data_IF_402400080783
#
_entry.id   IF_402400080783
#
_cell.length_a   1.000
_cell.length_b   1.000
_cell.length_c   1.000
_cell.angle_alpha   90.00
_cell.angle_beta   90.00
_cell.angle_gamma   90.00
#
_symmetry.space_group_name_H-M   'P 1'
#
loop_
_entity.id
_entity.type
_entity.pdbx_description
1 polymer ?
#
# COMPACT_ATOMS: atom_id res chain seq x y z
N UNK A 1 2.18 17.94 -14.52
CA UNK A 1 1.29 18.02 -14.73
C UNK A 1 -0.08 17.50 -13.53
N UNK A 2 -0.52 18.31 -12.72
CA UNK A 2 -1.64 17.78 -11.56
C UNK A 2 -2.40 16.43 -11.93
N UNK A 3 -2.03 15.43 -11.07
CA UNK A 3 -2.16 14.34 -11.00
C UNK A 3 -2.96 13.66 -9.69
N UNK A 4 -4.20 13.42 -9.42
CA UNK A 4 -4.95 12.71 -8.51
C UNK A 4 -5.06 11.53 -8.49
N UNK A 5 -4.71 10.81 -7.92
CA UNK A 5 -4.97 9.03 -8.09
C UNK A 5 -6.80 8.53 -6.93
N UNK A 6 -7.17 8.55 -8.16
CA UNK A 6 -8.47 7.94 -7.60
C UNK A 6 -8.77 5.86 -6.98
N UNK A 7 -8.30 6.06 -5.97
CA UNK A 7 -8.46 4.86 -5.40
C UNK A 7 -9.79 3.99 -4.99
N UNK A 8 -10.87 4.47 -5.63
CA UNK A 8 -12.16 4.51 -5.58
C UNK A 8 -12.42 3.61 -6.88
N UNK A 9 -12.33 4.40 -8.00
CA UNK A 9 -12.51 3.93 -9.32
C UNK A 9 -11.26 3.41 -10.14
N UNK A 10 -10.03 3.05 -9.18
CA UNK A 10 -8.90 2.52 -9.74
C UNK A 10 -8.49 3.17 -10.89
N UNK A 11 -8.26 4.81 -10.66
CA UNK A 11 -7.13 5.50 -11.69
C UNK A 11 -7.03 6.50 -11.60
N UNK A 12 -6.19 7.45 -12.86
CA UNK A 12 -5.40 8.31 -12.57
C UNK A 12 -6.50 9.56 -13.00
N UNK A 13 -6.46 10.83 -12.69
CA UNK A 13 -7.28 12.35 -12.66
C UNK A 13 -6.32 13.41 -13.05
N UNK A 14 -5.78 13.50 -14.66
CA UNK A 14 -5.10 14.55 -14.73
C UNK A 14 -5.69 15.21 -15.38
N UNK A 15 -4.96 16.54 -15.07
CA UNK A 15 -6.29 17.89 -15.07
C UNK A 15 -5.32 18.12 -16.63
N UNK A 16 -5.69 18.42 -17.73
CA UNK A 16 -5.43 19.11 -18.31
C UNK A 16 -5.45 20.61 -18.71
N UNK A 17 -5.60 21.33 -19.94
CA UNK A 17 -5.74 22.73 -20.49
C UNK A 17 -7.08 22.49 -20.59
N UNK A 18 -7.70 21.61 -21.47
CA UNK A 18 -9.21 21.34 -21.54
C UNK A 18 -10.09 20.81 -20.64
N UNK A 19 -9.28 20.11 -19.43
CA UNK A 19 -9.95 19.97 -18.38
C UNK A 19 -9.58 19.04 -17.62
N UNK A 20 -10.42 18.11 -16.65
CA UNK A 20 -9.87 16.65 -16.28
C UNK A 20 -10.07 15.21 -17.00
N UNK A 21 -9.19 14.80 -16.86
CA UNK A 21 -9.16 13.40 -17.61
C UNK A 21 -9.54 12.31 -16.94
N UNK A 22 -9.82 11.50 -16.53
CA UNK A 22 -9.42 10.27 -15.93
C UNK A 22 -8.70 9.11 -17.38
N UNK A 23 -7.66 8.56 -16.34
CA UNK A 23 -7.20 7.23 -16.83
C UNK A 23 -7.53 6.24 -16.50
N UNK A 24 -7.97 5.22 -16.79
CA UNK A 24 -8.22 3.78 -16.57
C UNK A 24 -6.98 3.20 -15.73
N UNK A 25 -6.98 2.56 -14.30
CA UNK A 25 -5.74 2.07 -13.87
C UNK A 25 -5.08 0.85 -14.61
N UNK A 26 -6.40 -0.20 -15.31
CA UNK A 26 -5.58 -0.94 -15.63
C UNK A 26 -4.97 -0.80 -17.16
N UNK A 27 -5.03 0.62 -17.53
CA UNK A 27 -4.12 1.21 -18.87
C UNK A 27 -2.59 1.56 -18.32
N UNK A 28 -2.46 1.52 -16.83
CA UNK A 28 -1.10 2.52 -16.28
C UNK A 28 -0.34 1.21 -15.66
N UNK A 29 1.06 1.19 -15.99
CA UNK A 29 1.92 0.64 -15.48
C UNK A 29 2.41 1.05 -14.31
N UNK A 30 2.86 2.27 -14.52
CA UNK A 30 3.09 2.92 -12.86
C UNK A 30 3.33 4.44 -13.51
N UNK A 31 3.72 5.07 -12.70
CA UNK A 31 3.29 6.71 -12.06
C UNK A 31 4.24 6.99 -11.33
N UNK A 32 4.87 8.01 -11.33
CA UNK A 32 5.71 8.91 -10.51
C UNK A 32 4.93 9.98 -9.94
N UNK A 33 4.62 10.44 -8.92
CA UNK A 33 4.06 11.76 -8.31
C UNK A 33 4.44 12.42 -7.51
N UNK A 34 4.94 14.32 -6.86
CA UNK A 34 4.96 14.39 -5.99
C UNK A 34 3.89 15.21 -5.29
N UNK A 35 3.89 15.37 -4.03
CA UNK A 35 3.02 16.35 -3.61
C UNK A 35 3.92 17.56 -3.37
N UNK A 36 2.95 18.75 -3.77
CA UNK A 36 3.83 20.09 -3.84
C UNK A 36 3.81 20.32 -2.52
N UNK A 37 3.69 19.85 -1.56
CA UNK A 37 4.25 20.09 -0.05
C UNK A 37 5.18 19.21 0.15
N UNK A 38 5.43 18.05 -0.04
CA UNK A 38 6.82 16.94 0.16
C UNK A 38 8.09 17.17 -0.64
N UNK A 39 9.03 17.05 -0.38
CA UNK A 39 10.32 17.21 -1.48
C UNK A 39 10.60 16.02 -2.15
N UNK A 40 10.09 14.64 -1.60
CA UNK A 40 10.31 13.59 -2.20
C UNK A 40 9.26 13.30 -3.48
N UNK A 41 9.55 12.52 -4.50
CA UNK A 41 8.42 12.08 -5.32
C UNK A 41 7.93 10.66 -4.55
N UNK A 42 6.87 9.74 -4.94
CA UNK A 42 6.39 8.48 -4.81
C UNK A 42 6.09 7.76 -5.74
N UNK A 43 7.15 6.88 -6.39
CA UNK A 43 6.71 5.83 -7.20
C UNK A 43 5.33 4.74 -6.59
N UNK A 44 4.68 4.60 -7.77
CA UNK A 44 3.57 3.82 -7.62
C UNK A 44 3.72 3.09 -8.50
N UNK A 45 3.63 1.18 -8.65
CA UNK A 45 3.74 0.32 -9.94
C UNK A 45 1.81 -0.28 -9.31
N UNK A 46 1.56 -0.71 -10.92
CA UNK A 46 -0.10 -1.58 -10.62
C UNK A 46 0.74 -2.65 -10.11
N UNK A 47 -0.56 -3.20 -9.38
CA UNK A 47 -0.26 -4.55 -8.95
C UNK A 47 -0.42 -5.72 -9.69
N UNK A 48 -0.77 -5.62 -10.90
CA UNK A 48 -0.74 -6.32 -11.87
C UNK A 48 0.88 -6.87 -12.42
N UNK A 49 1.82 -5.90 -12.24
CA UNK A 49 2.93 -6.05 -11.97
C UNK A 49 3.90 -7.51 -11.32
N UNK A 50 2.98 -7.29 -10.12
CA UNK A 50 3.11 -8.75 -8.91
C UNK A 50 1.81 -9.72 -9.04
N UNK A 51 1.07 -9.96 -10.61
CA UNK A 51 -0.21 -10.77 -10.65
C UNK A 51 0.36 -12.12 -10.55
N UNK A 52 1.54 -12.98 -10.73
CA UNK A 52 2.16 -13.89 -10.81
C UNK A 52 2.20 -14.29 -9.16
N UNK A 53 2.43 -13.39 -8.20
CA UNK A 53 2.02 -14.19 -6.86
C UNK A 53 1.10 -13.35 -6.17
N UNK A 54 0.43 -12.46 -6.76
CA UNK A 54 -0.83 -12.41 -5.87
C UNK A 54 -2.22 -11.95 -6.89
N UNK A 55 -2.86 -12.69 -7.79
CA UNK A 55 -3.51 -12.54 -8.98
C UNK A 55 -4.79 -11.45 -8.70
N UNK A 56 -5.27 -11.65 -7.16
CA UNK A 56 -6.57 -10.85 -6.97
C UNK A 56 -6.65 -8.85 -6.41
N UNK A 57 -4.77 -8.51 -6.25
CA UNK A 57 -4.82 -7.36 -5.72
C UNK A 57 -5.17 -6.61 -7.12
N UNK A 58 -5.71 -5.35 -6.35
CA UNK A 58 -6.19 -4.14 -7.68
C UNK A 58 -6.00 -2.93 -7.21
N UNK A 59 -4.97 -2.14 -7.89
CA UNK A 59 -5.07 -0.97 -7.54
C UNK A 59 -3.24 -0.78 -7.80
N UNK A 60 -2.37 0.56 -7.13
CA UNK A 60 -1.04 1.07 -7.12
C UNK A 60 -0.47 0.69 -5.72
N UNK A 61 0.85 -0.28 -5.94
CA UNK A 61 1.49 -0.43 -4.48
C UNK A 61 2.61 1.31 -5.14
N UNK A 62 2.60 2.11 -3.72
CA UNK A 62 3.32 2.57 -3.63
C UNK A 62 4.66 2.29 -3.02
N UNK A 63 5.71 2.61 -3.55
CA UNK A 63 7.58 1.70 -3.16
C UNK A 63 7.57 3.14 -1.86
N UNK A 64 8.20 2.17 -1.17
CA UNK A 64 8.58 2.85 0.11
C UNK A 64 9.93 2.13 0.58
N UNK A 65 10.39 1.18 0.00
CA UNK A 65 11.74 1.14 0.09
C UNK A 65 12.54 -0.47 -0.76
N UNK A 66 13.05 0.48 -2.00
CA UNK A 66 13.86 -0.76 -2.69
C UNK A 66 14.79 -1.32 -2.28
N UNK A 67 15.05 -2.13 -3.48
CA UNK A 67 16.21 -3.36 -2.95
C UNK A 67 15.60 -4.92 -3.11
N UNK A 68 16.74 -5.55 -2.74
CA UNK A 68 16.61 -6.96 -2.08
C UNK A 68 15.43 -7.42 -1.92
N UNK A 69 14.74 -6.90 -1.00
CA UNK A 69 13.29 -6.26 0.15
C UNK A 69 12.63 -5.43 -0.53
N UNK A 70 11.78 -5.01 -1.15
CA UNK A 70 10.75 -3.96 -1.44
C UNK A 70 9.90 -4.05 -0.11
N UNK A 71 9.90 -3.19 0.37
CA UNK A 71 8.22 -2.64 1.00
C UNK A 71 7.25 -2.00 0.19
N UNK A 72 6.01 -2.14 0.05
CA UNK A 72 4.84 -1.88 -0.48
C UNK A 72 3.87 -1.74 0.28
N UNK A 73 3.43 -0.49 0.00
CA UNK A 73 1.96 -0.10 0.65
C UNK A 73 0.91 0.14 -0.65
N UNK A 74 -0.15 -0.64 -0.36
CA UNK A 74 -1.29 -0.29 -0.95
C UNK A 74 -2.65 -0.04 -0.22
N UNK A 75 -3.03 1.12 -0.78
CA UNK A 75 -4.12 1.66 -0.09
C UNK A 75 -5.69 1.40 -0.64
N UNK A 76 -6.96 1.07 -0.19
CA UNK A 76 -7.57 0.64 -1.19
C UNK A 76 -9.02 1.22 -0.49
N UNK A 77 -9.83 0.85 -0.89
CA UNK A 77 -11.58 1.70 -0.25
C UNK A 77 -12.11 0.66 0.11
N UNK A 78 -12.51 0.56 0.83
CA UNK A 78 -13.62 -0.67 1.63
C UNK A 78 -14.90 0.36 1.62
N UNK A 79 -16.20 -0.43 1.85
CA UNK A 79 -17.77 0.38 1.86
C UNK A 79 -18.34 -1.15 2.93
N UNK A 80 -18.88 -0.50 3.92
CA UNK A 80 -19.19 -1.17 4.92
C UNK A 80 -20.91 -0.85 4.73
N UNK A 81 -21.96 -1.89 4.42
CA UNK A 81 -23.03 -1.84 3.98
C UNK A 81 -23.72 -1.43 5.42
N UNK A 82 -24.83 -0.77 5.75
CA UNK A 82 -25.44 -0.59 6.78
C UNK A 82 -25.74 -2.51 7.89
N UNK A 83 -25.71 -2.49 9.20
CA UNK A 83 -25.72 -3.42 10.03
C UNK A 83 -26.81 -3.20 11.11
N UNK A 84 -27.72 -2.06 10.73
CA UNK A 84 -28.79 -1.83 11.88
C UNK A 84 -29.82 -3.06 11.73
N UNK A 85 -29.98 -3.67 13.14
CA UNK A 85 -30.61 -4.60 13.31
C UNK A 85 -31.91 -3.63 14.50
N UNK A 86 -33.08 -3.79 13.77
CA UNK A 86 -33.83 -3.00 14.31
C UNK A 86 -34.72 -3.88 15.73
N UNK A 87 -34.70 -5.40 15.82
CA UNK A 87 -34.75 -6.06 16.70
C UNK A 87 -33.61 -5.62 18.41
N UNK A 88 -32.76 -5.41 18.01
CA UNK A 88 -31.70 -4.98 19.23
C UNK A 88 -31.62 -3.60 19.06
N UNK A 89 -32.34 -2.62 18.60
CA UNK A 89 -31.91 -1.54 18.50
C UNK A 89 -30.25 -0.74 18.33
N UNK A 90 -29.66 -2.31 17.34
CA UNK A 90 -28.34 -1.69 17.24
C UNK A 90 -27.21 -1.75 16.28
N UNK A 91 -26.37 -1.24 15.68
CA UNK A 91 -25.61 -1.06 14.31
C UNK A 91 -25.87 0.26 13.98
N UNK A 92 -25.30 0.20 12.53
CA UNK A 92 -25.36 1.68 11.84
C UNK A 92 -26.39 1.95 10.60
N UNK A 93 -27.18 2.70 10.63
CA UNK A 93 -27.65 2.91 9.27
C UNK A 93 -27.59 3.10 7.89
N UNK A 94 -25.96 3.92 8.36
CA UNK A 94 -25.52 4.37 7.13
C UNK A 94 -24.21 3.60 6.43
N UNK A 95 -24.59 3.55 5.13
CA UNK A 95 -22.79 3.00 4.70
C UNK A 95 -21.82 3.99 4.59
N UNK A 96 -20.78 2.98 5.35
CA UNK A 96 -19.16 4.14 5.68
C UNK A 96 -18.67 3.55 4.41
N UNK A 97 -17.81 4.38 3.84
CA UNK A 97 -16.80 4.72 2.97
C UNK A 97 -15.65 4.79 3.74
N UNK A 98 -14.59 3.57 3.42
CA UNK A 98 -13.21 4.18 3.98
C UNK A 98 -11.80 3.54 3.90
N UNK A 99 -10.72 4.29 4.00
CA UNK A 99 -9.55 3.81 3.38
C UNK A 99 -8.68 2.75 4.31
N UNK A 100 -8.35 1.95 3.37
CA UNK A 100 -7.35 0.38 4.26
C UNK A 100 -5.85 0.48 3.66
N UNK A 101 -5.59 0.66 4.57
CA UNK A 101 -4.08 0.55 4.24
C UNK A 101 -3.38 -0.62 4.51
N UNK A 102 -2.37 -1.16 3.53
CA UNK A 102 -1.75 -2.68 3.90
C UNK A 102 -0.46 -2.81 3.17
N UNK A 103 0.60 -3.51 4.11
CA UNK A 103 1.61 -3.12 3.64
C UNK A 103 1.83 -4.38 3.55
N UNK A 104 2.73 -4.88 2.30
CA UNK A 104 3.70 -6.06 1.49
C UNK A 104 5.05 -5.82 1.43
N UNK A 105 5.87 -6.80 1.81
CA UNK A 105 7.18 -7.48 1.38
C UNK A 105 7.21 -8.18 0.23
N UNK A 106 8.16 -7.77 -0.56
CA UNK A 106 8.19 -8.18 -2.09
C UNK A 106 9.62 -8.88 -2.28
N UNK A 107 10.34 -9.84 -2.71
CA UNK A 107 11.38 -10.52 -2.99
C UNK A 107 11.46 -11.33 -4.68
N UNK A 108 12.32 -11.99 -4.67
CA UNK A 108 12.72 -12.92 -5.28
C UNK A 108 11.55 -13.87 -5.27
N UNK A 109 11.28 -14.54 -4.11
CA UNK A 109 10.29 -15.50 -3.47
C UNK A 109 8.87 -15.52 -3.72
N UNK A 110 8.48 -14.25 -3.74
CA UNK A 110 7.12 -13.74 -3.90
C UNK A 110 6.89 -12.39 -2.86
N UNK A 111 5.44 -12.53 -2.95
CA UNK A 111 5.02 -11.38 -2.45
C UNK A 111 4.07 -11.47 -1.26
N UNK A 112 4.43 -10.77 -0.02
CA UNK A 112 3.63 -10.99 1.46
C UNK A 112 3.13 -10.08 2.26
N UNK A 113 1.88 -10.04 2.33
CA UNK A 113 0.97 -8.96 3.24
C UNK A 113 1.74 -9.25 4.71
N UNK A 114 2.23 -7.99 5.14
CA UNK A 114 2.65 -7.68 6.00
C UNK A 114 1.36 -8.09 7.66
N UNK A 115 1.50 -8.87 8.76
CA UNK A 115 0.45 -8.67 9.73
C UNK A 115 0.23 -7.06 10.52
N UNK A 116 -0.80 -6.97 11.14
CA UNK A 116 -0.68 -6.17 11.88
C UNK A 116 0.01 -5.95 13.07
N UNK A 117 -0.35 -7.36 13.59
CA UNK A 117 0.81 -7.60 15.08
C UNK A 117 1.56 -7.28 14.81
N UNK A 118 2.76 -6.80 15.63
CA UNK A 118 4.20 -6.33 16.00
C UNK A 118 4.77 -7.50 15.95
N UNK A 119 4.20 -8.74 16.66
CA UNK A 119 4.73 -9.85 16.80
C UNK A 119 5.40 -11.20 15.76
N UNK A 120 3.84 -10.90 15.02
CA UNK A 120 4.02 -11.62 14.00
C UNK A 120 4.65 -11.27 13.01
N UNK A 121 4.84 -9.59 12.41
CA UNK A 121 5.56 -9.29 11.27
C UNK A 121 7.01 -9.66 11.52
N UNK A 122 7.73 -9.50 12.83
CA UNK A 122 8.71 -9.51 12.96
C UNK A 122 9.50 -11.12 12.78
N UNK A 123 8.44 -11.66 13.42
CA UNK A 123 8.83 -13.09 12.88
C UNK A 123 8.46 -13.53 11.09
N UNK A 124 8.25 -12.79 10.85
CA UNK A 124 7.95 -13.11 9.25
C UNK A 124 9.22 -12.30 8.66
N UNK A 125 9.22 -10.94 8.85
CA UNK A 125 10.59 -10.21 8.38
C UNK A 125 12.02 -11.51 8.73
N UNK A 126 12.26 -11.89 9.99
CA UNK A 126 13.17 -12.73 10.61
C UNK A 126 13.13 -13.89 9.80
N UNK A 127 12.06 -14.89 9.45
CA UNK A 127 12.36 -15.85 8.10
C UNK A 127 12.18 -15.53 6.88
N UNK A 128 12.57 -13.83 6.65
CA UNK A 128 12.72 -13.18 5.10
C UNK A 128 14.61 -12.93 5.42
N UNK A 129 14.90 -13.03 6.31
CA UNK A 129 16.35 -12.50 6.41
C UNK A 129 16.76 -11.51 7.06
N UNK A 130 15.88 -10.75 7.73
CA UNK A 130 15.98 -9.74 8.68
C UNK A 130 16.87 -10.14 9.78
N UNK A 131 18.16 -9.20 10.05
CA UNK A 131 18.82 -9.53 10.86
C UNK A 131 18.11 -9.01 12.68
N UNK A 132 18.11 -9.40 13.55
CA UNK A 132 17.20 -9.22 15.16
C UNK A 132 17.64 -7.71 15.34
N UNK A 133 19.34 -7.51 15.13
CA UNK A 133 19.43 -6.18 15.48
C UNK A 133 18.57 -4.87 14.81
N UNK A 134 18.15 -5.31 13.42
CA UNK A 134 17.16 -4.26 12.76
C UNK A 134 16.01 -4.00 13.25
N UNK A 135 15.58 -5.78 14.12
CA UNK A 135 14.14 -5.45 14.42
C UNK A 135 14.03 -5.23 15.53
N UNK A 136 14.95 -4.77 16.46
CA UNK A 136 14.75 -4.38 17.79
C UNK A 136 13.77 -3.57 17.97
N UNK A 137 14.49 -2.44 17.29
CA UNK A 137 13.82 -0.90 17.21
C UNK A 137 12.63 -0.97 16.54
N UNK A 138 11.45 -1.65 16.21
CA UNK A 138 10.61 -1.83 15.25
C UNK A 138 9.76 -2.18 16.57
N UNK A 139 8.75 -0.96 16.34
CA UNK A 139 7.65 -0.85 17.56
C UNK A 139 6.21 -1.60 17.14
N UNK A 140 6.06 -1.85 16.05
CA UNK A 140 4.98 -2.28 15.40
C UNK A 140 4.20 -1.12 14.75
N UNK A 141 4.88 0.56 14.67
CA UNK A 141 4.07 1.69 14.22
C UNK A 141 4.81 1.31 12.83
N UNK A 142 3.89 1.40 11.67
CA UNK A 142 4.13 1.72 10.04
C UNK A 142 5.22 2.58 9.68
N UNK A 143 5.35 3.59 10.51
CA UNK A 143 6.29 4.67 10.00
C UNK A 143 7.70 4.28 10.63
N UNK A 144 7.83 2.87 11.33
CA UNK A 144 9.28 2.54 11.68
C UNK A 144 9.50 1.30 10.60
N UNK A 145 8.68 0.67 9.83
CA UNK A 145 9.02 -0.37 8.95
C UNK A 145 9.58 0.11 7.56
N UNK A 146 10.02 1.24 6.95
CA UNK A 146 10.85 2.17 5.86
C UNK A 146 12.14 2.25 6.58
N UNK A 147 12.56 2.42 7.39
CA UNK A 147 13.84 2.68 8.11
C UNK A 147 14.51 1.38 8.11
N UNK A 148 13.85 -0.04 8.50
CA UNK A 148 14.03 -1.17 8.44
C UNK A 148 14.27 -1.55 7.37
N UNK A 149 13.48 -1.41 6.49
CA UNK A 149 13.79 -2.12 4.94
C UNK A 149 15.13 -1.10 4.24
N UNK A 150 14.86 0.06 4.21
CA UNK A 150 15.97 0.64 3.93
C UNK A 150 17.91 0.32 4.54
N UNK A 151 17.66 0.19 5.73
CA UNK A 151 18.71 -0.52 6.64
C UNK A 151 19.36 -1.35 6.15
N UNK A 152 18.32 -2.68 5.89
CA UNK A 152 18.56 -3.79 5.31
C UNK A 152 18.90 -3.48 3.85
N UNK A 153 18.39 -3.23 3.19
CA UNK A 153 18.54 -2.80 1.82
C UNK A 153 20.43 -2.37 1.38
N UNK A 154 20.41 -1.60 2.63
CA UNK A 154 21.82 -0.89 2.53
C UNK A 154 23.14 -1.47 2.97
N UNK A 155 22.92 -2.45 3.51
CA UNK A 155 23.73 -3.98 4.64
C UNK A 155 23.86 -4.77 3.38
N UNK A 156 23.32 -4.86 1.83
CA UNK A 156 23.85 -5.86 0.92
C UNK A 156 24.24 -5.68 -0.03
#
# INVERSE_FOLDING_TARGET
VPVRLDVYNFGLEVKTNEGIRFIDGAMVKSFECRDLTERESKLYINTKEYSSMQPHLSGFFEILSEGKQQLLKLTVVRIKEPDYNVALNAGSRDTKIYKVTNYYLANESGLYKLPVSRNKTVKMLKNQGFPETLLTNYTGHETDLKPVFDSFNSSQ
#
